data_IF_579860886510
#
_entry.id   IF_579860886510
#
_cell.length_a   1.000
_cell.length_b   1.000
_cell.length_c   1.000
_cell.angle_alpha   90.00
_cell.angle_beta   90.00
_cell.angle_gamma   90.00
#
_symmetry.space_group_name_H-M   'P 1'
#
loop_
_entity.id
_entity.type
_entity.pdbx_description
1 polymer ?
#
# COMPACT_ATOMS: atom_id res chain seq x y z
N UNK A 1 -25.40 7.00 -10.08
CA UNK A 1 -25.16 6.24 -10.05
C UNK A 1 -26.06 4.44 -10.19
N UNK A 2 -25.09 3.88 -10.83
CA UNK A 2 -26.30 3.20 -11.06
C UNK A 2 -26.13 1.29 -10.11
N UNK A 3 -27.02 1.02 -9.68
CA UNK A 3 -27.08 0.22 -8.50
C UNK A 3 -27.79 -1.17 -9.15
N UNK A 4 -26.88 -1.91 -10.10
CA UNK A 4 -27.60 -2.93 -11.11
C UNK A 4 -27.17 -4.22 -9.49
N UNK A 5 -28.96 -4.04 -9.03
CA UNK A 5 -28.83 -5.21 -8.41
C UNK A 5 -28.45 -4.58 -6.74
N UNK A 6 -28.21 -3.25 -6.40
CA UNK A 6 -27.75 -2.89 -5.48
C UNK A 6 -26.55 -2.24 -5.43
N UNK A 7 -25.98 -2.94 -6.35
CA UNK A 7 -24.25 -3.02 -6.23
C UNK A 7 -23.26 -1.88 -6.75
N UNK A 8 -22.36 -1.13 -6.10
CA UNK A 8 -21.94 0.25 -6.07
C UNK A 8 -20.32 -0.23 -6.13
N UNK A 9 -19.45 -0.03 -6.98
CA UNK A 9 -18.23 -0.47 -7.03
C UNK A 9 -17.26 1.08 -6.31
N UNK A 10 -16.80 0.83 -5.58
CA UNK A 10 -16.10 2.12 -5.26
C UNK A 10 -14.68 2.32 -5.06
N UNK A 11 -13.60 2.78 -5.79
CA UNK A 11 -12.02 2.59 -5.53
C UNK A 11 -11.81 3.19 -4.56
N UNK A 12 -11.33 2.84 -3.89
CA UNK A 12 -10.60 3.62 -2.70
C UNK A 12 -9.27 3.76 -2.78
N UNK A 13 -8.49 5.23 -3.14
CA UNK A 13 -6.84 5.55 -2.37
C UNK A 13 -6.74 6.37 -1.42
N UNK A 14 -5.68 5.77 -0.55
CA UNK A 14 -5.39 6.52 0.79
C UNK A 14 -4.05 6.40 0.41
N UNK A 15 -3.30 7.42 0.55
CA UNK A 15 -2.44 7.92 0.36
C UNK A 15 -1.90 7.91 1.56
N UNK A 16 -0.41 7.91 1.67
CA UNK A 16 0.46 7.76 2.90
C UNK A 16 1.36 8.76 2.47
N UNK A 17 1.17 9.85 2.91
CA UNK A 17 2.09 10.83 2.07
C UNK A 17 2.83 11.09 3.12
N UNK A 18 4.48 10.51 2.89
CA UNK A 18 5.77 11.11 4.19
C UNK A 18 6.53 12.34 4.09
N UNK A 19 6.74 12.60 5.30
CA UNK A 19 7.74 13.60 5.34
C UNK A 19 8.44 13.80 4.25
N UNK A 20 9.03 14.95 3.05
CA UNK A 20 9.35 14.80 2.25
C UNK A 20 10.96 15.33 2.25
N UNK A 21 11.02 14.75 3.45
CA UNK A 21 13.19 14.75 3.30
C UNK A 21 13.15 13.19 3.95
N UNK A 22 12.63 12.31 3.91
CA UNK A 22 12.77 10.95 3.76
C UNK A 22 13.16 10.51 2.97
N UNK A 23 14.38 9.68 2.63
CA UNK A 23 14.55 9.11 1.45
C UNK A 23 13.90 8.01 1.38
N UNK A 24 14.38 6.92 0.51
CA UNK A 24 13.46 5.80 0.14
C UNK A 24 14.35 4.72 0.79
N UNK A 25 15.88 5.19 0.50
CA UNK A 25 16.87 3.66 1.65
C UNK A 25 16.36 3.76 3.37
N UNK A 26 15.68 4.99 3.82
CA UNK A 26 15.03 4.73 5.13
C UNK A 26 14.10 3.77 5.23
N UNK A 27 13.34 3.76 4.48
CA UNK A 27 12.15 2.93 4.42
C UNK A 27 12.70 1.52 4.69
N UNK A 28 13.83 1.04 4.47
CA UNK A 28 14.41 -0.50 4.05
C UNK A 28 14.38 -1.44 5.22
N UNK A 29 14.46 -0.59 6.44
CA UNK A 29 14.48 -1.39 7.96
C UNK A 29 12.80 -1.71 8.22
N UNK A 30 11.87 -0.61 7.68
CA UNK A 30 10.96 -0.90 8.15
C UNK A 30 10.10 -2.14 6.56
N UNK A 31 10.56 -1.77 5.67
CA UNK A 31 9.79 -2.27 4.71
C UNK A 31 9.12 -4.13 4.56
N UNK A 32 10.08 -4.77 5.01
CA UNK A 32 10.01 -6.30 5.09
C UNK A 32 8.74 -6.40 6.34
N UNK A 33 8.64 -5.75 6.94
CA UNK A 33 7.16 -5.82 7.63
C UNK A 33 6.11 -5.04 7.23
N UNK A 34 6.16 -4.30 6.57
CA UNK A 34 5.18 -3.16 6.37
C UNK A 34 4.62 -4.18 5.04
N UNK A 35 5.29 -4.72 4.36
CA UNK A 35 4.53 -5.71 3.39
C UNK A 35 4.24 -6.85 3.61
N UNK A 36 4.75 -7.43 4.57
CA UNK A 36 4.16 -8.57 5.10
C UNK A 36 2.98 -8.50 5.72
N UNK A 37 2.95 -7.41 6.63
CA UNK A 37 1.94 -6.41 7.50
C UNK A 37 0.26 -6.31 6.47
N UNK A 38 0.96 -6.04 4.91
CA UNK A 38 -0.09 -5.59 4.16
C UNK A 38 -0.57 -7.21 3.58
N UNK A 39 0.31 -7.79 3.14
CA UNK A 39 -0.32 -8.53 2.28
C UNK A 39 -1.04 -10.28 2.99
N UNK A 40 -0.37 -9.96 4.94
CA UNK A 40 -1.54 -10.48 5.69
C UNK A 40 -3.07 -10.25 5.77
N UNK A 41 -2.86 -8.99 5.82
CA UNK A 41 -4.17 -8.18 6.17
C UNK A 41 -5.09 -7.97 5.13
N UNK A 42 -4.18 -7.97 3.67
CA UNK A 42 -5.26 -8.53 2.71
C UNK A 42 -5.48 -9.74 1.65
N UNK A 43 -5.24 -11.10 3.00
CA UNK A 43 -5.26 -12.25 2.75
C UNK A 43 -4.23 -12.57 1.60
N UNK A 44 -2.98 -11.61 0.91
CA UNK A 44 -2.39 -12.03 -0.01
C UNK A 44 -1.12 -12.66 -0.07
N UNK A 45 -0.75 -13.43 1.28
CA UNK A 45 0.26 -14.03 1.59
C UNK A 45 0.76 -14.82 0.51
N UNK A 46 1.94 -15.40 -0.16
CA UNK A 46 1.56 -16.39 -0.86
C UNK A 46 1.95 -18.07 -0.60
N UNK A 47 1.58 -18.46 -0.69
CA UNK A 47 1.51 -20.13 -0.18
C UNK A 47 3.12 -20.65 -0.34
N UNK A 48 4.21 -19.69 -1.09
CA UNK A 48 5.32 -20.41 -1.35
C UNK A 48 6.09 -19.42 -0.36
N UNK A 49 6.71 -19.84 0.71
CA UNK A 49 7.72 -19.09 1.69
C UNK A 49 8.88 -18.25 0.53
N UNK A 50 9.40 -18.71 -0.69
CA UNK A 50 10.18 -18.67 -1.60
C UNK A 50 9.30 -17.16 -2.42
N UNK A 51 8.44 -17.16 -2.42
CA UNK A 51 7.79 -16.40 -2.69
C UNK A 51 7.88 -14.68 -2.46
N UNK A 52 7.18 -15.18 -1.52
CA UNK A 52 7.28 -14.30 -0.15
C UNK A 52 9.11 -13.41 0.02
N UNK A 53 9.81 -14.21 -0.01
CA UNK A 53 11.34 -13.64 0.40
C UNK A 53 11.46 -12.95 -1.14
N UNK A 54 11.04 -13.50 -1.89
CA UNK A 54 11.46 -12.90 -3.58
C UNK A 54 10.75 -11.48 -3.43
N UNK A 55 9.36 -11.37 -3.06
CA UNK A 55 9.15 -10.08 -3.02
C UNK A 55 9.74 -9.25 -1.86
N UNK A 56 9.94 -9.59 -1.01
CA UNK A 56 10.81 -8.85 0.40
C UNK A 56 12.31 -8.41 -0.55
N UNK A 57 12.67 -9.18 -1.12
CA UNK A 57 14.04 -9.35 -1.21
C UNK A 57 14.36 -8.29 -2.72
N UNK A 58 13.64 -7.92 -3.86
CA UNK A 58 13.14 -7.25 -4.72
C UNK A 58 13.21 -5.62 -4.48
N UNK A 59 12.24 -5.30 -3.40
CA UNK A 59 12.26 -4.26 -2.89
C UNK A 59 12.75 -3.42 -2.21
N UNK A 60 13.49 -4.72 -1.33
CA UNK A 60 15.04 -4.12 -0.73
C UNK A 60 16.04 -4.06 -1.36
N UNK A 61 16.06 -4.53 -2.71
CA UNK A 61 17.29 -3.73 -3.53
C UNK A 61 17.04 -2.75 -4.13
N UNK A 62 15.65 -2.64 -4.21
CA UNK A 62 15.39 -1.27 -4.81
C UNK A 62 15.75 0.25 -3.62
N UNK A 63 15.15 -0.27 -2.86
CA UNK A 63 15.47 0.48 -1.47
C UNK A 63 17.02 1.08 -0.78
N UNK A 64 17.29 -0.05 -1.03
CA UNK A 64 18.77 0.12 -0.50
C UNK A 64 19.58 0.56 -1.47
N UNK A 65 19.34 0.82 -2.51
CA UNK A 65 19.93 1.63 -3.84
C UNK A 65 19.29 3.25 -3.38
N UNK A 66 18.38 3.76 -2.72
CA UNK A 66 17.53 4.80 -2.68
C UNK A 66 16.72 4.92 -3.89
N UNK A 67 16.52 4.00 -4.58
CA UNK A 67 15.37 4.44 -5.73
C UNK A 67 14.03 3.60 -5.35
N UNK A 68 12.81 3.82 -5.48
CA UNK A 68 11.57 3.53 -5.97
C UNK A 68 11.16 2.32 -5.67
N UNK A 69 10.62 1.60 -5.05
CA UNK A 69 10.42 0.21 -4.65
C UNK A 69 9.10 -0.35 -5.69
N UNK A 70 9.04 -0.96 -5.91
CA UNK A 70 7.94 -1.63 -7.04
C UNK A 70 6.78 -1.43 -5.64
N UNK A 71 6.52 -2.05 -4.79
CA UNK A 71 5.61 -2.41 -3.69
C UNK A 71 5.18 -3.34 -3.87
N UNK A 72 3.43 -3.45 -3.69
CA UNK A 72 2.59 -4.87 -4.48
C UNK A 72 1.53 -4.69 -5.39
N UNK A 73 2.46 -4.37 -6.65
CA UNK A 73 1.29 -3.69 -7.49
C UNK A 73 0.55 -4.89 -8.52
N UNK A 74 0.28 -6.04 -7.79
CA UNK A 74 -0.06 -6.77 -9.05
C UNK A 74 -2.01 -6.81 -8.81
N UNK A 75 -1.64 -7.84 -9.87
CA UNK A 75 -3.53 -8.01 -9.94
C UNK A 75 -4.24 -8.59 -8.87
N UNK A 76 -5.01 -8.24 -8.36
CA UNK A 76 -5.25 -8.27 -6.90
C UNK A 76 -6.22 -7.41 -6.54
N UNK A 77 -6.66 -8.15 -4.75
CA UNK A 77 -7.57 -7.16 -4.45
C UNK A 77 -6.90 -5.82 -4.14
N UNK A 78 -6.29 -5.88 -3.78
CA UNK A 78 -5.22 -5.12 -2.99
C UNK A 78 -3.96 -4.63 -3.41
N UNK A 79 -3.19 -3.20 -3.59
CA UNK A 79 -2.07 -3.10 -4.25
C UNK A 79 -1.59 -2.06 -3.37
N UNK A 80 -0.61 -2.10 -3.22
CA UNK A 80 0.27 -0.95 -2.52
C UNK A 80 1.60 -0.40 -3.75
N UNK A 81 1.26 1.03 -3.80
CA UNK A 81 1.91 1.08 -5.27
C UNK A 81 2.34 2.41 -4.47
N UNK A 82 3.57 2.66 -5.23
CA UNK A 82 4.98 4.02 -4.99
C UNK A 82 4.81 4.43 -6.50
N UNK A 83 4.22 6.10 -6.48
CA UNK A 83 4.07 6.54 -7.30
C UNK A 83 5.21 6.90 -7.92
N UNK A 84 6.18 7.71 -8.98
CA UNK A 84 6.88 8.28 -9.46
C UNK A 84 7.29 9.60 -9.28
N UNK A 85 8.53 9.99 -8.38
CA UNK A 85 9.29 11.22 -8.00
C UNK A 85 7.86 11.83 -6.71
N UNK A 86 7.58 11.06 -5.67
CA UNK A 86 6.86 11.76 -4.55
C UNK A 86 6.93 10.37 -3.47
N UNK A 87 7.38 11.25 -2.29
CA UNK A 87 7.84 10.39 -1.66
C UNK A 87 6.20 10.13 -0.82
N UNK A 88 5.38 9.20 -1.47
CA UNK A 88 3.85 8.77 -0.41
C UNK A 88 3.98 7.46 -0.90
N UNK A 89 3.21 6.73 -1.00
CA UNK A 89 2.59 5.75 -1.03
C UNK A 89 0.87 5.71 -0.58
N UNK A 90 0.71 4.17 -1.58
CA UNK A 90 -0.83 4.16 -1.44
C UNK A 90 -1.28 2.57 -1.18
N UNK A 91 -2.41 2.55 -0.28
CA UNK A 91 -3.21 1.08 -0.57
C UNK A 91 -4.15 1.79 -1.64
N UNK A 92 -4.48 0.98 -2.65
CA UNK A 92 -5.73 1.01 -3.59
C UNK A 92 -6.10 -0.48 -3.61
N UNK A 93 -7.80 -0.28 -3.50
CA UNK A 93 -8.53 -1.26 -3.28
C UNK A 93 -9.57 -1.06 -3.82
N UNK A 94 -10.45 -1.96 -4.52
CA UNK A 94 -11.47 -1.81 -5.36
C UNK A 94 -12.71 -2.43 -3.98
N UNK A 95 -12.23 -3.40 -3.47
CA UNK A 95 -13.74 -3.73 -2.51
C UNK A 95 -14.07 -3.08 -1.52
N UNK A 96 -14.48 -3.71 -0.33
CA UNK A 96 -15.20 -2.84 0.61
C UNK A 96 -14.18 -1.71 1.18
N UNK A 97 -14.78 -0.51 1.20
CA UNK A 97 -14.11 0.55 1.31
C UNK A 97 -13.31 0.59 2.94
N UNK A 98 -14.12 -0.10 4.11
CA UNK A 98 -13.39 -0.36 4.74
C UNK A 98 -12.59 -1.09 5.12
N UNK A 99 -12.26 -1.99 4.59
CA UNK A 99 -10.85 -2.92 4.59
C UNK A 99 -9.82 -1.95 4.28
N UNK A 100 -10.04 -1.11 3.32
CA UNK A 100 -8.79 -0.23 2.82
C UNK A 100 -8.34 0.39 3.89
N UNK A 101 -9.37 1.25 4.60
CA UNK A 101 -8.90 1.86 5.60
C UNK A 101 -8.28 1.25 6.71
N UNK A 102 -8.75 0.16 7.26
CA UNK A 102 -8.39 -0.53 7.85
C UNK A 102 -6.90 -0.85 7.83
N UNK A 103 -6.84 -1.42 6.63
CA UNK A 103 -5.32 -2.13 6.49
C UNK A 103 -4.01 -0.50 6.78
N UNK A 104 -4.92 0.37 5.71
CA UNK A 104 -3.98 1.34 5.74
C UNK A 104 -4.05 2.40 7.13
N UNK A 105 -5.03 1.59 8.21
CA UNK A 105 -4.66 2.60 9.33
C UNK A 105 -3.65 1.64 10.37
N UNK A 106 -3.54 0.53 10.06
CA UNK A 106 -2.38 -0.69 10.68
C UNK A 106 -1.06 0.28 10.34
N UNK A 107 -1.29 0.13 8.85
CA UNK A 107 0.35 0.90 8.04
C UNK A 107 0.39 1.94 8.72
N UNK A 108 -0.11 2.88 8.56
CA UNK A 108 0.39 4.03 9.53
C UNK A 108 1.09 3.99 10.66
N UNK A 109 0.24 3.06 11.79
CA UNK A 109 0.72 2.65 12.92
C UNK A 109 2.02 2.38 13.06
N UNK A 110 2.32 1.29 12.10
CA UNK A 110 3.62 0.25 11.73
C UNK A 110 4.87 1.74 11.49
N UNK A 111 4.51 2.73 10.68
CA UNK A 111 5.21 3.80 10.41
C UNK A 111 5.51 4.73 11.87
N UNK A 112 4.22 5.29 12.62
CA UNK A 112 4.40 6.03 13.57
C UNK A 112 5.09 5.12 14.48
N UNK A 113 5.05 4.15 14.72
CA UNK A 113 6.10 3.61 15.82
C UNK A 113 7.43 3.49 15.40
N UNK A 114 7.53 3.79 14.08
CA UNK A 114 9.21 3.11 13.50
C UNK A 114 9.98 4.91 13.22
N UNK A 115 9.26 5.72 13.54
CA UNK A 115 9.79 7.51 14.06
C UNK A 115 9.28 7.74 12.29
N UNK A 116 8.34 7.48 11.68
CA UNK A 116 8.40 8.33 10.10
C UNK A 116 6.98 8.69 9.99
N UNK A 117 7.47 10.01 10.06
CA UNK A 117 5.89 11.40 9.84
C UNK A 117 5.39 11.19 8.67
N UNK A 118 3.99 10.99 8.80
CA UNK A 118 3.11 10.99 7.70
C UNK A 118 1.94 11.50 7.81
N UNK A 119 1.27 12.00 6.76
CA UNK A 119 -0.04 12.35 6.60
C UNK A 119 -0.89 11.45 5.74
N UNK A 120 -2.11 10.97 5.88
CA UNK A 120 -2.91 10.03 5.30
C UNK A 120 -4.07 11.20 4.56
N UNK A 121 -3.96 10.78 3.24
CA UNK A 121 -4.83 11.66 2.21
C UNK A 121 -5.75 10.68 1.86
N UNK A 122 -7.25 11.29 1.82
CA UNK A 122 -8.56 10.39 1.03
C UNK A 122 -8.67 10.76 -0.14
N UNK A 123 -8.91 9.69 -0.84
CA UNK A 123 -9.60 9.94 -2.49
C UNK A 123 -10.10 8.46 -2.60
N UNK A 124 -10.95 9.14 -3.16
CA UNK A 124 -12.12 7.89 -3.59
C UNK A 124 -12.80 8.32 -5.19
N UNK A 125 -12.84 7.24 -5.84
CA UNK A 125 -12.99 7.46 -6.82
C UNK A 125 -14.29 6.13 -6.97
N UNK A 126 -15.19 6.54 -7.39
CA UNK A 126 -16.43 6.13 -7.94
C UNK A 126 -16.42 5.53 -9.13
N UNK A 127 -16.34 3.97 -9.52
CA UNK A 127 -16.19 3.45 -10.53
C UNK A 127 -17.68 3.61 -11.41
N UNK A 128 -18.31 3.89 -11.16
CA UNK A 128 -20.07 3.66 -11.47
C UNK A 128 -20.50 4.63 -11.99
N UNK A 129 -19.38 5.69 -11.76
CA UNK A 129 -20.35 7.01 -12.38
C UNK A 129 -21.05 6.64 -13.55
N UNK A 130 -21.16 6.43 -14.23
CA UNK A 130 -21.67 6.81 -15.79
C UNK A 130 -22.87 6.60 -15.68
#
# INVERSE_FOLDING_TARGET
>A
MIAIGGVRFVLLIIXLVLNDRIEYQELAEVFPELLKLFLEETDQVPEDPEIMQMFIHLNQMDLEANRKPEGYNRKGRMRLIFPTNRMEFYVKGSSKSGEVVRVTEKISKLLTRNGFDHELAWNTLSCLES
#
